data_IF_614956717790
#
_entry.id   IF_614956717790
#
_cell.length_a   1.000
_cell.length_b   1.000
_cell.length_c   1.000
_cell.angle_alpha   90.00
_cell.angle_beta   90.00
_cell.angle_gamma   90.00
#
_symmetry.space_group_name_H-M   'P 1'
#
loop_
_entity.id
_entity.type
_entity.pdbx_description
1 polymer ?
#
# COMPACT_ATOMS: atom_id res chain seq x y z
N UNK A 1 -8.81 3.59 -1.15
CA UNK A 1 -10.22 3.21 -0.19
C UNK A 1 -11.21 4.65 -0.10
N UNK A 2 -12.09 4.55 -1.04
CA UNK A 2 -13.05 5.67 -0.64
C UNK A 2 -14.12 5.57 0.37
N UNK A 3 -14.94 6.82 1.08
CA UNK A 3 -15.61 6.20 1.94
C UNK A 3 -16.65 5.76 2.36
N UNK A 4 -17.06 5.36 0.81
CA UNK A 4 -18.15 3.98 0.88
C UNK A 4 -17.39 2.37 0.97
N UNK A 5 -16.61 2.20 0.40
CA UNK A 5 -15.90 1.04 0.88
C UNK A 5 -15.21 0.73 1.78
N UNK A 6 -15.00 1.71 3.00
CA UNK A 6 -14.54 2.07 4.40
C UNK A 6 -15.83 1.76 4.49
N UNK A 7 -17.21 2.45 4.86
CA UNK A 7 -18.22 2.17 5.62
C UNK A 7 -18.71 0.64 5.42
N UNK A 8 -18.57 -0.51 4.10
CA UNK A 8 -18.95 -1.75 3.61
C UNK A 8 -18.02 -2.34 4.63
N UNK A 9 -17.13 -1.96 4.81
CA UNK A 9 -15.78 -2.88 5.39
C UNK A 9 -15.67 -3.02 6.66
N UNK A 10 -16.40 -1.81 7.29
CA UNK A 10 -16.80 -1.53 8.96
C UNK A 10 -18.07 -2.51 9.46
N UNK A 11 -19.06 -2.05 8.47
CA UNK A 11 -20.49 -2.84 8.70
C UNK A 11 -20.01 -4.57 8.65
N UNK A 12 -19.11 -5.15 7.51
CA UNK A 12 -18.95 -5.84 7.42
C UNK A 12 -17.97 -6.77 8.69
N UNK A 13 -16.91 -6.34 9.32
CA UNK A 13 -16.85 -6.55 10.16
C UNK A 13 -17.05 -6.81 11.87
N UNK A 14 -18.74 -5.71 11.40
CA UNK A 14 -20.07 -5.80 13.02
C UNK A 14 -20.14 -7.01 12.81
N UNK A 15 -20.63 -7.78 11.71
CA UNK A 15 -21.08 -9.15 10.96
C UNK A 15 -20.40 -10.42 11.41
N UNK A 16 -19.33 -10.44 11.22
CA UNK A 16 -18.43 -11.23 11.02
C UNK A 16 -16.81 -11.32 11.79
N UNK A 17 -17.23 -11.33 13.06
CA UNK A 17 -16.16 -11.09 14.37
C UNK A 17 -14.80 -12.29 14.02
N UNK A 18 -15.36 -13.59 13.36
CA UNK A 18 -14.81 -14.11 12.88
C UNK A 18 -13.32 -14.19 11.97
N UNK A 19 -13.93 -13.04 11.23
CA UNK A 19 -12.89 -12.50 10.13
C UNK A 19 -11.48 -12.08 10.75
N UNK A 20 -12.00 -11.03 11.85
CA UNK A 20 -10.90 -10.13 12.89
C UNK A 20 -10.52 -10.95 13.38
N UNK A 21 -10.79 -11.94 13.60
CA UNK A 21 -10.30 -13.28 14.54
C UNK A 21 -9.19 -13.79 13.84
N UNK A 22 -9.52 -14.44 12.84
CA UNK A 22 -8.73 -14.87 11.81
C UNK A 22 -7.14 -14.25 11.62
N UNK A 23 -7.75 -13.26 11.45
CA UNK A 23 -6.06 -11.94 11.00
C UNK A 23 -5.67 -11.97 12.08
N UNK A 24 -5.71 -12.27 13.03
CA UNK A 24 -4.94 -11.83 14.97
C UNK A 24 -3.50 -12.76 14.54
N UNK A 25 -3.45 -14.10 13.66
CA UNK A 25 -2.54 -14.56 13.97
C UNK A 25 -2.24 -15.04 12.46
N UNK A 26 -2.50 -14.20 11.31
CA UNK A 26 -2.10 -14.04 9.91
C UNK A 26 -0.77 -13.58 10.25
N UNK A 27 0.28 -14.12 9.37
CA UNK A 27 1.90 -13.68 8.83
C UNK A 27 1.41 -12.23 8.14
N UNK A 28 1.72 -10.97 8.41
CA UNK A 28 1.54 -10.14 7.32
C UNK A 28 0.00 -9.34 7.08
N UNK A 29 -0.84 -8.91 8.20
CA UNK A 29 -2.34 -9.01 7.63
C UNK A 29 -2.31 -8.08 6.52
N UNK A 30 -1.68 -6.85 7.20
CA UNK A 30 -2.01 -5.32 6.33
C UNK A 30 -1.98 -6.20 4.75
N UNK A 31 -0.91 -6.73 4.21
CA UNK A 31 -1.29 -6.97 3.15
C UNK A 31 -1.95 -7.97 1.88
N UNK A 32 -3.03 -8.42 2.89
CA UNK A 32 -4.24 -8.92 2.42
C UNK A 32 -5.47 -8.90 2.72
N UNK A 33 -5.64 -8.36 4.47
CA UNK A 33 -6.88 -8.24 5.17
C UNK A 33 -7.28 -7.05 4.36
N UNK A 34 -7.27 -5.87 4.30
CA UNK A 34 -8.47 -4.71 3.27
C UNK A 34 -8.70 -5.10 2.02
N UNK A 35 -7.03 -6.40 0.97
CA UNK A 35 -7.83 -6.31 -0.48
C UNK A 35 -8.39 -7.56 -0.34
N UNK A 36 -8.76 -8.45 0.75
CA UNK A 36 -9.95 -9.50 0.73
C UNK A 36 -10.79 -9.10 0.99
N UNK A 37 -11.08 -8.05 1.63
CA UNK A 37 -12.78 -7.81 1.98
C UNK A 37 -12.92 -6.82 0.99
N UNK A 38 -12.08 -5.91 0.20
CA UNK A 38 -12.13 -5.29 -0.99
C UNK A 38 -13.18 -6.08 -1.92
N UNK A 39 -12.35 -7.07 -2.40
CA UNK A 39 -13.18 -7.68 -3.63
C UNK A 39 -13.94 -8.74 -3.14
N UNK A 40 -14.42 -8.97 -1.79
CA UNK A 40 -15.84 -9.58 -1.29
C UNK A 40 -16.84 -8.64 -1.39
N UNK A 41 -16.79 -6.91 -1.51
CA UNK A 41 -17.22 -5.96 -1.72
C UNK A 41 -17.88 -6.26 -2.89
N UNK A 42 -19.27 -5.31 -2.93
CA UNK A 42 -19.45 -5.02 -4.15
C UNK A 42 -18.60 -3.92 -5.24
N UNK A 43 -17.73 -3.32 -4.84
CA UNK A 43 -16.82 -2.52 -5.48
C UNK A 43 -15.20 -3.06 -6.04
N UNK A 44 -15.30 -4.46 -5.81
CA UNK A 44 -14.51 -4.99 -6.12
C UNK A 44 -13.66 -5.01 -7.92
N UNK A 45 -14.56 -4.33 -8.64
CA UNK A 45 -14.46 -3.82 -10.04
C UNK A 45 -13.82 -2.67 -9.98
N UNK A 46 -14.14 -2.30 -9.28
CA UNK A 46 -13.40 -0.39 -8.90
C UNK A 46 -11.96 -0.79 -9.23
N UNK A 47 -11.63 -0.46 -9.96
CA UNK A 47 -10.27 -0.70 -10.44
C UNK A 47 -9.42 1.36 -9.71
N UNK A 48 -8.51 0.61 -8.73
CA UNK A 48 -7.83 1.81 -8.41
C UNK A 48 -6.29 1.42 -8.33
N UNK A 49 -5.83 2.54 -9.08
CA UNK A 49 -4.36 2.63 -9.38
C UNK A 49 -3.47 2.17 -7.96
N UNK A 50 -2.32 1.87 -7.83
CA UNK A 50 -1.12 2.20 -6.76
C UNK A 50 -0.93 3.30 -6.97
N UNK A 51 -0.89 4.81 -5.73
CA UNK A 51 -0.58 5.72 -5.37
C UNK A 51 0.56 5.95 -5.18
N UNK A 52 1.21 4.61 -4.71
CA UNK A 52 2.72 5.05 -3.99
C UNK A 52 3.72 4.43 -5.40
N UNK A 53 4.69 5.32 -5.50
CA UNK A 53 6.25 4.39 -6.02
C UNK A 53 6.76 3.76 -5.62
N UNK A 54 7.75 2.91 -5.35
CA UNK A 54 8.11 1.75 -4.77
C UNK A 54 8.99 1.19 -5.77
N UNK A 55 10.66 0.82 -6.00
CA UNK A 55 11.33 0.19 -6.64
C UNK A 55 11.90 -0.95 -5.62
N UNK A 56 12.03 -2.27 -6.19
CA UNK A 56 12.26 -3.23 -5.61
C UNK A 56 13.22 -4.09 -6.79
N UNK A 57 14.23 -3.91 -6.13
CA UNK A 57 15.84 -5.06 -7.41
C UNK A 57 15.15 -6.54 -6.88
N UNK A 58 15.27 -7.09 -8.00
CA UNK A 58 14.86 -8.48 -8.40
C UNK A 58 15.00 -9.14 -6.96
N UNK A 59 14.52 -9.84 -6.52
CA UNK A 59 14.51 -11.16 -5.24
C UNK A 59 14.68 -10.28 -4.12
N UNK A 60 14.33 -8.92 -3.93
CA UNK A 60 14.55 -8.37 -3.00
C UNK A 60 12.73 -8.27 -2.12
N UNK A 61 12.84 -8.98 -0.36
CA UNK A 61 11.59 -8.30 0.29
C UNK A 61 11.38 -6.99 0.60
N UNK A 62 12.01 -6.38 0.77
CA UNK A 62 12.06 -4.86 0.78
C UNK A 62 12.30 -4.21 -0.30
N UNK A 63 11.31 -2.68 -0.53
CA UNK A 63 12.00 -1.79 -1.31
C UNK A 63 12.96 -1.31 -1.24
N UNK A 64 13.47 -0.62 -2.27
CA UNK A 64 15.23 -0.22 -2.47
C UNK A 64 15.27 1.14 -1.42
N UNK A 65 16.14 1.34 -1.27
CA UNK A 65 16.09 3.20 -0.60
C UNK A 65 16.69 4.31 -1.59
N UNK A 66 15.74 4.56 -2.02
CA UNK A 66 15.53 5.88 -3.50
C UNK A 66 16.38 6.71 -3.56
N UNK A 67 17.34 6.85 -4.38
CA UNK A 67 18.13 8.17 -4.78
C UNK A 67 17.90 9.24 -5.55
N UNK A 68 19.11 10.03 -5.79
CA UNK A 68 18.50 11.30 -6.30
C UNK A 68 18.64 10.57 -8.07
N UNK A 69 18.94 9.32 -8.21
CA UNK A 69 19.09 8.67 -9.92
C UNK A 69 17.59 8.55 -10.36
N UNK A 70 16.75 7.84 -8.77
CA UNK A 70 15.40 7.39 -9.12
C UNK A 70 14.31 8.66 -9.02
N UNK A 71 14.42 10.17 -8.60
CA UNK A 71 13.89 10.59 -8.87
C UNK A 71 13.09 11.27 -10.00
N UNK A 72 13.71 10.91 -11.33
CA UNK A 72 12.88 11.32 -12.86
C UNK A 72 11.76 10.33 -12.91
N UNK A 73 12.29 8.98 -12.27
CA UNK A 73 11.18 7.54 -12.64
C UNK A 73 10.17 7.58 -11.96
N UNK A 74 10.53 8.43 -10.18
CA UNK A 74 9.27 8.24 -9.18
C UNK A 74 8.02 9.44 -9.87
N UNK A 75 9.07 10.67 -10.34
CA UNK A 75 8.02 11.81 -10.84
C UNK A 75 7.12 11.54 -12.05
N UNK A 76 7.69 10.88 -13.09
CA UNK A 76 6.91 10.11 -14.10
C UNK A 76 5.88 9.29 -13.65
N UNK A 77 6.16 8.88 -12.28
CA UNK A 77 5.04 7.41 -12.19
C UNK A 77 3.23 7.93 -12.15
N UNK A 78 3.58 8.97 -11.78
CA UNK A 78 2.10 9.47 -11.62
C UNK A 78 1.42 9.02 -10.15
N UNK A 79 2.87 8.51 -9.38
CA UNK A 79 2.26 8.21 -7.77
C UNK A 79 2.21 9.37 -7.42
N UNK A 80 1.63 9.14 -6.07
CA UNK A 80 1.75 10.54 -4.78
C UNK A 80 2.09 10.35 -4.17
N UNK A 81 2.60 9.84 -3.80
CA UNK A 81 3.89 9.35 -2.74
C UNK A 81 4.93 7.79 -3.31
N UNK A 82 6.20 8.39 -2.70
CA UNK A 82 7.14 7.07 -3.20
C UNK A 82 7.77 6.94 -1.61
N UNK A 83 8.71 5.46 -1.78
CA UNK A 83 9.34 4.74 -0.80
C UNK A 83 10.04 4.08 -1.14
N UNK A 84 11.30 3.16 -0.63
CA UNK A 84 11.69 4.13 0.98
C UNK A 84 12.88 5.43 0.57
N UNK A 85 12.41 6.34 1.33
CA UNK A 85 13.75 7.41 1.45
C UNK A 85 14.29 7.67 2.83
N UNK A 86 15.80 7.44 2.93
CA UNK A 86 16.40 7.37 3.64
C UNK A 86 17.45 8.27 3.65
N UNK A 87 17.95 9.80 4.62
CA UNK A 87 18.44 10.81 4.76
C UNK A 87 20.00 10.86 5.10
N UNK A 88 20.32 9.06 5.33
CA UNK A 88 21.62 8.95 6.10
C UNK A 88 22.17 8.55 4.86
N UNK A 89 21.86 7.75 3.51
CA UNK A 89 21.68 7.57 2.45
C UNK A 89 21.78 8.18 1.23
N UNK A 90 20.76 8.83 1.35
CA UNK A 90 20.85 10.00 0.57
C UNK A 90 19.74 11.13 0.22
N UNK A 91 20.14 12.60 1.30
CA UNK A 91 19.65 13.58 1.62
C UNK A 91 19.14 15.02 0.08
N UNK A 92 19.22 14.27 -0.25
CA UNK A 92 18.45 15.08 -2.23
C UNK A 92 17.31 15.33 -1.63
N UNK A 93 16.20 14.61 -1.02
CA UNK A 93 15.25 14.64 -1.22
C UNK A 93 14.50 15.78 -0.05
N UNK A 94 15.23 15.66 0.77
CA UNK A 94 14.97 17.07 1.94
C UNK A 94 15.92 18.39 1.79
N UNK A 95 16.89 18.36 1.36
CA UNK A 95 17.47 19.76 0.28
C UNK A 95 17.07 20.46 -0.34
N UNK A 96 15.82 20.08 -0.70
CA UNK A 96 14.93 20.52 -2.08
C UNK A 96 13.76 21.82 -1.80
#
# INVERSE_FOLDING_TARGET
MTGETVEWIINYLGQHEDYYIFYKNTVCPDESFFQTLVMMSPYADKKTDYLTYLHFSEGANSPDILRASDFPQAKESGCLVMRKVDMDVDDFFVSR
#
